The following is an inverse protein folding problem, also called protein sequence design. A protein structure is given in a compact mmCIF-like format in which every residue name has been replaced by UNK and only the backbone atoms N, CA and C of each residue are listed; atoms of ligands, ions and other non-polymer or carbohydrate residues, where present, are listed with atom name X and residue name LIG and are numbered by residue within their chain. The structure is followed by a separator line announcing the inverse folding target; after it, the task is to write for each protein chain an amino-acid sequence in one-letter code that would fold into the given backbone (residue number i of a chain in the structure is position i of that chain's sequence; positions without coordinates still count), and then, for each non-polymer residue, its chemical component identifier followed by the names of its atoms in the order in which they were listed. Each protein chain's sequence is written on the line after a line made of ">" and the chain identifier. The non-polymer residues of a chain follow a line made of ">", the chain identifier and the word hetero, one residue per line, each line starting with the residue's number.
data_IF_307599778558
#
_entry.id   IF_307599778558
#
_cell.length_a   1.000
_cell.length_b   1.000
_cell.length_c   1.000
_cell.angle_alpha   90.00
_cell.angle_beta   90.00
_cell.angle_gamma   90.00
#
_symmetry.space_group_name_H-M   'P 1'
#
loop_
_entity.id
_entity.type
_entity.pdbx_description
1 polymer ?
#
# COMPACT_ATOMS: atom_id res chain seq x y z
N UNK A 1 -21.71 4.85 -5.74
CA UNK A 1 -21.32 4.67 -4.93
C UNK A 1 -20.12 3.86 -4.60
N UNK A 2 -18.61 4.24 -4.19
CA UNK A 2 -17.64 2.65 -4.36
C UNK A 2 -18.00 1.79 -2.79
N UNK A 3 -18.50 0.93 -2.98
CA UNK A 3 -19.28 0.11 -1.81
C UNK A 3 -18.41 -1.15 -1.80
N UNK A 4 -16.83 -1.04 -1.61
CA UNK A 4 -15.99 -2.27 -1.93
C UNK A 4 -15.33 -2.06 -0.28
N UNK A 5 -15.56 -3.32 0.80
CA UNK A 5 -14.94 -3.80 1.39
C UNK A 5 -13.09 -3.71 1.25
N UNK A 6 -12.30 -2.37 0.77
CA UNK A 6 -11.38 -2.35 0.92
C UNK A 6 -10.44 -2.96 1.60
N UNK A 7 -10.66 -2.55 2.78
CA UNK A 7 -9.85 -2.95 3.91
C UNK A 7 -9.57 -4.05 4.40
N UNK A 8 -10.56 -5.10 4.05
CA UNK A 8 -10.70 -6.83 3.71
C UNK A 8 -10.10 -6.79 2.67
N UNK A 9 -10.49 -6.89 1.39
CA UNK A 9 -9.90 -6.76 0.00
C UNK A 9 -8.60 -6.19 0.06
N UNK A 10 -7.74 -5.75 0.46
CA UNK A 10 -6.44 -5.58 0.45
C UNK A 10 -5.34 -5.67 1.55
N UNK A 11 -6.41 -6.38 2.22
CA UNK A 11 -5.56 -6.93 4.07
C UNK A 11 -4.56 -5.81 4.85
N UNK A 12 -5.49 -4.78 5.00
CA UNK A 12 -4.40 -3.81 5.85
C UNK A 12 -5.75 -2.81 5.66
N UNK A 13 -5.42 -1.65 6.86
CA UNK A 13 -6.07 -0.45 6.87
C UNK A 13 -4.99 0.70 6.12
N UNK A 14 -5.72 1.35 5.28
CA UNK A 14 -5.22 2.53 4.77
C UNK A 14 -6.35 3.67 4.31
N UNK A 15 -5.64 4.96 3.66
CA UNK A 15 -6.66 5.63 3.07
C UNK A 15 -7.58 5.72 2.04
N UNK A 16 -8.55 4.52 1.95
CA UNK A 16 -9.02 4.01 1.33
C UNK A 16 -10.39 5.12 0.43
N UNK A 17 -10.30 5.41 -0.61
CA UNK A 17 -11.24 6.09 -1.50
C UNK A 17 -11.61 5.47 -2.78
N UNK A 18 -12.43 4.31 -3.15
CA UNK A 18 -12.91 3.56 -3.86
C UNK A 18 -11.79 2.19 -3.77
N UNK A 19 -11.56 2.12 -2.89
CA UNK A 19 -9.60 1.88 -2.91
C UNK A 19 -8.62 2.53 -2.97
N UNK A 20 -7.64 2.34 -3.74
CA UNK A 20 -6.24 3.25 -3.61
C UNK A 20 -5.80 2.43 -4.50
N UNK A 21 -4.61 3.24 -4.79
CA UNK A 21 -3.29 3.06 -5.96
C UNK A 21 -2.27 2.32 -5.24
N UNK A 22 -2.14 2.81 -3.71
CA UNK A 22 -1.11 2.10 -3.15
C UNK A 22 -2.00 1.76 -1.63
N UNK A 23 -1.10 0.68 -0.94
CA UNK A 23 -1.09 0.36 0.29
C UNK A 23 0.04 0.10 0.80
N UNK A 24 0.67 0.68 1.75
CA UNK A 24 1.76 0.63 2.37
C UNK A 24 1.58 -0.07 3.66
N UNK A 25 0.35 -0.68 3.83
CA UNK A 25 -0.17 -1.41 4.82
C UNK A 25 -0.38 -3.07 4.54
N UNK A 26 -0.07 -3.56 3.64
CA UNK A 26 -0.85 -4.61 2.93
C UNK A 26 0.04 -5.67 3.37
N UNK A 27 -0.09 -7.12 2.70
CA UNK A 27 0.46 -8.34 3.28
C UNK A 27 1.93 -8.12 3.06
N UNK A 28 2.96 -8.69 3.55
CA UNK A 28 4.27 -8.63 3.50
C UNK A 28 4.29 -9.91 2.67
N UNK A 29 5.16 -9.80 0.96
CA UNK A 29 5.57 -10.81 0.16
C UNK A 29 6.81 -11.08 0.01
N UNK A 30 7.33 -11.90 0.95
CA UNK A 30 8.83 -12.06 0.46
C UNK A 30 9.32 -12.07 -0.69
N UNK A 31 9.33 -12.75 -1.76
CA UNK A 31 9.96 -12.61 -3.14
C UNK A 31 9.83 -11.10 -4.09
N UNK A 32 8.69 -9.97 -3.36
CA UNK A 32 7.94 -9.41 -3.93
C UNK A 32 6.70 -9.46 -4.96
N UNK A 33 7.66 -10.38 -6.19
CA UNK A 33 6.26 -10.86 -6.90
C UNK A 33 5.48 -11.93 -6.24
N UNK A 34 3.80 -11.22 -6.58
CA UNK A 34 2.86 -12.58 -6.15
C UNK A 34 1.46 -12.69 -6.84
N UNK A 35 1.00 -13.72 -6.91
CA UNK A 35 -0.09 -13.76 -8.18
C UNK A 35 -1.25 -13.15 -7.35
N UNK A 36 -1.47 -12.97 -6.27
CA UNK A 36 -2.92 -12.65 -5.31
C UNK A 36 -2.36 -10.83 -5.35
N UNK A 37 -3.58 -10.56 -6.78
CA UNK A 37 -3.30 -8.94 -6.96
C UNK A 37 -3.52 -8.28 -5.75
N UNK A 38 -3.31 -7.24 -5.64
CA UNK A 38 -3.40 -5.92 -4.57
C UNK A 38 -3.54 -6.12 -3.47
N UNK A 39 -2.98 -7.06 -2.72
CA UNK A 39 -3.37 -7.49 -0.87
C UNK A 39 -1.97 -7.11 -0.39
N UNK A 40 -0.77 -7.17 -1.48
CA UNK A 40 0.65 -6.77 -0.77
C UNK A 40 0.60 -5.24 -0.41
N UNK A 41 2.25 -4.86 -0.10
CA UNK A 41 2.37 -3.90 0.28
C UNK A 41 2.79 -2.79 -1.24
N UNK A 42 1.80 -2.74 -2.03
CA UNK A 42 1.88 -1.91 -3.11
C UNK A 42 1.69 -0.22 -3.48
N UNK A 43 2.19 0.18 -4.45
CA UNK A 43 2.63 1.47 -4.93
C UNK A 43 2.19 1.50 -6.00
N UNK A 44 1.18 1.42 -6.76
CA UNK A 44 1.16 1.27 -8.49
C UNK A 44 1.57 2.34 -9.03
N UNK A 45 2.20 3.19 -8.92
CA UNK A 45 2.66 4.42 -9.80
C UNK A 45 4.41 3.76 -10.00
N UNK A 46 4.72 2.86 -9.24
CA UNK A 46 5.91 2.34 -9.32
C UNK A 46 6.08 0.42 -9.86
N UNK A 47 6.07 -0.32 -8.68
CA UNK A 47 6.15 -1.99 -9.23
C UNK A 47 4.76 -2.46 -9.64
N UNK A 48 3.36 -1.26 -9.87
CA UNK A 48 2.41 -2.07 -10.40
C UNK A 48 1.51 -2.53 -9.29
N UNK A 49 0.85 -3.53 -9.43
CA UNK A 49 -0.20 -3.99 -8.14
C UNK A 49 -0.19 -5.25 -7.90
N UNK A 50 1.25 -6.19 -7.94
CA UNK A 50 1.42 -7.24 -8.29
C UNK A 50 2.59 -7.49 -7.39
N UNK A 51 3.40 -6.21 -7.11
CA UNK A 51 4.77 -6.40 -6.50
C UNK A 51 4.52 -5.85 -4.99
N UNK A 52 4.97 -6.40 -4.19
CA UNK A 52 4.77 -6.42 -2.25
C UNK A 52 6.28 -5.56 -2.15
N UNK A 53 5.82 -4.31 -1.83
CA UNK A 53 7.55 -3.87 -1.38
C UNK A 53 8.28 -4.46 -0.48
N UNK A 54 9.63 -4.81 -0.47
CA UNK A 54 10.28 -5.02 0.72
C UNK A 54 10.76 -4.41 1.94
N UNK A 55 10.56 -3.18 2.16
CA UNK A 55 10.86 -2.33 2.66
C UNK A 55 10.25 -0.77 2.74
N UNK A 56 9.66 -0.46 3.69
CA UNK A 56 8.31 1.03 3.97
C UNK A 56 8.46 1.67 4.77
N UNK A 57 9.21 2.32 4.98
CA UNK A 57 9.14 3.57 5.85
C UNK A 57 8.68 5.02 5.92
N UNK A 58 7.54 5.41 6.51
CA UNK A 58 6.26 6.09 6.61
C UNK A 58 7.01 7.53 7.83
N UNK A 59 7.68 8.57 7.34
CA UNK A 59 8.01 9.63 8.16
C UNK A 59 7.58 11.44 8.04
N UNK A 60 7.47 11.90 8.87
CA UNK A 60 7.17 13.01 8.59
C UNK A 60 8.02 13.81 9.38
N UNK A 61 8.18 15.12 8.91
CA UNK A 61 9.06 16.41 9.61
C UNK A 61 8.81 17.46 9.75
N UNK A 62 8.17 18.56 10.77
CA UNK A 62 8.14 19.45 11.17
C UNK A 62 8.34 20.59 9.81
N UNK A 63 7.45 21.53 9.22
CA UNK A 63 7.70 22.19 8.38
C UNK A 63 8.59 23.40 8.93
N UNK A 64 9.01 23.34 9.65
CA UNK A 64 9.76 24.82 10.33
C UNK A 64 10.93 23.50 10.62
N UNK A 65 11.27 22.69 10.56
CA UNK A 65 12.60 22.15 11.48
C UNK A 65 13.79 23.08 10.53
N UNK A 66 14.89 23.39 11.02
CA UNK A 66 15.87 23.32 10.47
C UNK A 66 17.15 22.44 10.74
N UNK A 67 17.74 22.15 9.93
CA UNK A 67 18.97 20.95 10.42
C UNK A 67 20.11 21.46 11.78
#
# INVERSE_FOLDING_TARGET
>A
KCVDDCASLRKGGYWYNCCTDSNLNGVFYRYGEHKKNTDGITWYGWHGPNYSLKKIEMKIRPVSFQP
#
